data_IF_733309135567
#
_entry.id   IF_733309135567
#
_cell.length_a   1.000
_cell.length_b   1.000
_cell.length_c   1.000
_cell.angle_alpha   90.00
_cell.angle_beta   90.00
_cell.angle_gamma   90.00
#
_symmetry.space_group_name_H-M   'P 1'
#
loop_
_entity.id
_entity.type
_entity.pdbx_description
1 polymer ?
#
# COMPACT_ATOMS: atom_id res chain seq x y z
N UNK A 1 -11.17 22.90 13.23
CA UNK A 1 -11.33 21.82 11.81
C UNK A 1 -10.35 21.00 11.77
N UNK A 2 -10.81 19.31 12.16
CA UNK A 2 -9.48 18.64 11.40
C UNK A 2 -9.06 18.42 10.08
N UNK A 3 -7.43 18.59 9.98
CA UNK A 3 -7.74 18.63 8.48
C UNK A 3 -7.69 17.33 7.44
N UNK A 4 -8.46 17.69 6.81
CA UNK A 4 -8.61 16.84 5.98
C UNK A 4 -7.75 15.85 5.44
N UNK A 5 -8.24 14.48 5.46
CA UNK A 5 -7.10 13.33 5.05
C UNK A 5 -6.37 13.48 3.40
N UNK A 6 -7.13 13.84 2.69
CA UNK A 6 -6.28 14.73 1.73
C UNK A 6 -5.54 15.53 1.35
N UNK A 7 -5.33 16.64 2.54
CA UNK A 7 -4.22 17.53 2.43
C UNK A 7 -3.15 17.17 3.31
N UNK A 8 -2.87 15.52 3.76
CA UNK A 8 -1.37 14.88 4.48
C UNK A 8 -1.04 13.98 3.71
N UNK A 9 0.34 14.28 2.92
CA UNK A 9 0.45 13.52 1.78
C UNK A 9 0.84 12.13 2.86
N UNK A 10 0.52 10.87 2.54
CA UNK A 10 0.76 9.51 3.07
C UNK A 10 1.87 9.02 3.21
N UNK A 11 2.45 7.79 3.53
CA UNK A 11 3.99 7.32 3.33
C UNK A 11 4.12 7.23 1.63
N UNK A 12 5.22 7.62 1.53
CA UNK A 12 5.77 6.93 0.36
C UNK A 12 5.10 5.63 0.03
N UNK A 13 4.74 4.99 -1.24
CA UNK A 13 4.18 3.80 -1.38
C UNK A 13 5.58 2.83 -1.76
N UNK A 14 5.41 1.61 -1.36
CA UNK A 14 6.72 1.02 -1.19
C UNK A 14 6.13 -0.05 -2.88
N UNK A 15 7.19 0.34 -3.47
CA UNK A 15 6.81 -0.22 -5.26
C UNK A 15 8.65 -1.12 -5.18
N UNK A 16 7.71 -2.31 -5.76
CA UNK A 16 8.03 -3.75 -6.00
C UNK A 16 8.16 -4.28 -7.68
N UNK A 17 9.02 -4.56 -8.41
CA UNK A 17 8.91 -5.09 -9.54
C UNK A 17 9.40 -6.67 -9.25
N UNK A 18 8.28 -7.92 -9.93
CA UNK A 18 8.64 -9.09 -10.36
C UNK A 18 8.30 -9.87 -11.58
N UNK A 19 8.88 -10.41 -12.56
CA UNK A 19 8.47 -11.04 -13.44
C UNK A 19 7.67 -10.21 -14.52
N UNK A 20 8.20 -8.87 -14.63
CA UNK A 20 6.97 -7.91 -15.38
C UNK A 20 5.52 -7.64 -14.39
N UNK A 21 5.77 -7.94 -13.66
CA UNK A 21 4.97 -7.21 -12.29
C UNK A 21 5.15 -6.63 -11.68
N UNK A 22 4.29 -5.31 -11.19
CA UNK A 22 5.03 -4.15 -10.57
C UNK A 22 3.88 -4.05 -8.99
N UNK A 23 4.13 -3.86 -8.03
CA UNK A 23 3.49 -4.32 -6.97
C UNK A 23 3.71 -2.76 -6.36
N UNK A 24 2.48 -2.49 -5.73
CA UNK A 24 2.32 -0.78 -5.13
C UNK A 24 2.16 -1.19 -3.26
N UNK A 25 2.63 -0.94 -2.47
CA UNK A 25 2.10 -1.33 -1.16
C UNK A 25 1.88 0.10 -0.41
N UNK A 26 0.51 0.38 -0.28
CA UNK A 26 0.43 1.51 0.07
C UNK A 26 -0.11 1.89 1.70
N UNK A 27 -0.26 2.77 2.19
CA UNK A 27 -0.05 2.81 3.79
C UNK A 27 -1.33 4.11 3.97
N UNK A 28 -2.46 4.49 2.63
CA UNK A 28 -2.84 5.37 2.85
C UNK A 28 -3.21 6.11 4.11
N UNK A 29 -3.33 7.71 4.23
CA UNK A 29 -3.96 8.18 5.55
C UNK A 29 -5.62 7.72 6.09
N UNK A 30 -6.09 7.40 7.49
CA UNK A 30 -7.88 6.82 7.58
C UNK A 30 -7.75 5.35 6.92
N UNK A 31 -6.94 4.61 6.77
CA UNK A 31 -6.85 3.04 6.58
C UNK A 31 -6.53 2.47 8.45
N UNK A 32 -7.12 1.94 9.04
CA UNK A 32 -6.77 1.04 10.57
C UNK A 32 -5.63 0.14 10.35
N UNK A 33 -4.78 0.87 11.41
CA UNK A 33 -3.42 0.10 11.40
C UNK A 33 -3.00 -0.86 11.37
N UNK A 34 -2.41 -1.46 11.46
CA UNK A 34 -2.41 -3.09 10.61
C UNK A 34 -2.61 -3.67 9.67
N UNK A 35 -3.21 -2.22 8.56
CA UNK A 35 -3.75 -2.86 7.26
C UNK A 35 -2.80 -2.03 6.42
N UNK A 36 -3.09 -2.31 5.13
CA UNK A 36 -2.52 -2.00 3.90
C UNK A 36 -3.10 -1.98 2.43
N UNK A 37 -3.25 -1.28 1.80
CA UNK A 37 -3.92 -1.28 0.10
C UNK A 37 -2.35 -2.08 -0.36
N UNK A 38 -2.83 -2.96 -1.24
CA UNK A 38 -2.19 -3.43 -2.42
C UNK A 38 -2.55 -3.66 -3.82
N UNK A 39 -1.67 -3.39 -4.98
CA UNK A 39 -1.86 -2.69 -5.79
C UNK A 39 -1.14 -3.17 -6.97
N UNK A 40 -1.53 -4.20 -7.61
CA UNK A 40 -0.40 -5.11 -8.44
C UNK A 40 -1.06 -4.73 -10.12
N UNK A 41 0.13 -4.43 -11.04
CA UNK A 41 -0.15 -4.32 -12.07
C UNK A 41 0.95 -5.22 -13.16
N UNK A 42 -0.03 -6.09 -14.16
CA UNK A 42 1.18 -6.10 -15.15
C UNK A 42 1.59 -5.87 -16.23
N UNK A 43 2.33 -6.24 -17.17
CA UNK A 43 2.88 -5.66 -18.73
C UNK A 43 1.62 -5.96 -19.77
N UNK A 44 0.07 -6.54 -19.37
CA UNK A 44 -0.67 -6.59 -20.24
C UNK A 44 -1.74 -5.76 -20.07
N UNK A 45 -1.77 -4.79 -18.63
CA UNK A 45 -2.62 -3.90 -18.41
C UNK A 45 -3.31 -4.39 -17.52
N UNK A 46 -3.79 -5.83 -16.86
CA UNK A 46 -4.14 -6.36 -16.03
C UNK A 46 -4.06 -5.36 -14.35
N UNK A 47 -5.22 -5.51 -13.41
CA UNK A 47 -4.92 -4.88 -12.42
C UNK A 47 -5.57 -5.33 -11.29
N UNK A 48 -4.91 -5.74 -10.27
CA UNK A 48 -5.67 -6.15 -8.95
C UNK A 48 -5.24 -4.91 -7.66
N UNK A 49 -6.70 -5.35 -6.79
CA UNK A 49 -6.56 -4.34 -5.59
C UNK A 49 -7.17 -5.14 -4.12
N UNK A 50 -6.39 -4.96 -3.35
CA UNK A 50 -6.58 -5.80 -2.24
C UNK A 50 -6.23 -5.04 -0.80
N UNK A 51 -7.12 -5.09 0.18
CA UNK A 51 -6.96 -4.51 1.38
C UNK A 51 -6.31 -6.21 2.22
N UNK A 52 -5.19 -5.59 2.96
CA UNK A 52 -4.91 -7.13 3.49
C UNK A 52 -3.66 -6.20 4.66
N UNK A 53 -3.36 -7.36 6.05
CA UNK A 53 -2.98 -6.90 6.79
C UNK A 53 -1.35 -6.39 6.74
N UNK A 54 -1.01 -5.56 7.25
CA UNK A 54 0.40 -5.22 6.88
C UNK A 54 1.33 -6.28 7.22
N UNK A 55 2.22 -6.83 6.74
CA UNK A 55 3.39 -7.80 6.81
C UNK A 55 4.54 -7.37 7.63
N UNK A 56 3.81 -6.14 8.65
CA UNK A 56 4.93 -5.59 9.92
C UNK A 56 4.68 -6.57 10.89
N UNK A 57 5.00 -8.06 11.01
CA UNK A 57 5.22 -8.83 12.06
C UNK A 57 6.66 -8.51 12.87
N UNK A 58 6.99 -8.09 13.69
CA UNK A 58 8.05 -8.32 14.52
C UNK A 58 9.67 -8.71 14.35
N UNK A 59 10.36 -7.21 14.00
CA UNK A 59 12.21 -7.35 14.24
C UNK A 59 11.86 -6.76 15.55
N UNK A 60 11.52 -7.27 16.51
CA UNK A 60 12.05 -6.63 18.02
C UNK A 60 12.38 -8.10 18.92
N UNK A 61 13.83 -8.43 18.76
CA UNK A 61 14.26 -9.51 19.77
C UNK A 61 15.14 -8.92 20.26
#
# INVERSE_FOLDING_TARGET
MKPNIDQRPGRAPLVATRGGEITFTLTPAGIPRGVQLIIRCDTKGGVWLSIAPSETESTDK
#
